data_IF_336644429067
#
_entry.id   IF_336644429067
#
_cell.length_a   1.000
_cell.length_b   1.000
_cell.length_c   1.000
_cell.angle_alpha   90.00
_cell.angle_beta   90.00
_cell.angle_gamma   90.00
#
_symmetry.space_group_name_H-M   'P 1'
#
loop_
_entity.id
_entity.type
_entity.pdbx_description
1 polymer ?
#
# COMPACT_ATOMS: atom_id res chain seq x y z
N UNK A 1 -19.48 20.93 7.35
CA UNK A 1 -18.74 19.87 7.19
C UNK A 1 -18.95 19.53 6.47
N UNK A 2 -17.33 19.45 5.76
CA UNK A 2 -17.59 19.16 4.48
C UNK A 2 -16.65 17.93 4.72
N UNK A 3 -17.17 16.63 4.43
CA UNK A 3 -16.78 14.92 4.92
C UNK A 3 -15.90 15.09 3.50
N UNK A 4 -14.81 15.20 3.64
CA UNK A 4 -13.75 14.47 2.54
C UNK A 4 -13.64 13.22 2.13
N UNK A 5 -14.46 12.76 1.69
CA UNK A 5 -14.83 11.36 0.90
C UNK A 5 -13.48 10.51 0.66
N UNK A 6 -12.95 9.90 1.42
CA UNK A 6 -11.71 8.95 1.03
C UNK A 6 -12.28 7.87 0.32
N UNK A 7 -12.33 7.86 -1.16
CA UNK A 7 -12.49 7.19 -1.82
C UNK A 7 -11.68 5.25 -1.17
N UNK A 8 -12.54 4.84 -0.22
CA UNK A 8 -12.50 3.79 0.34
C UNK A 8 -12.15 2.69 -0.77
N UNK A 9 -11.05 2.17 -2.02
CA UNK A 9 -11.45 1.01 -2.88
C UNK A 9 -11.95 0.04 -2.08
N UNK A 10 -13.11 -0.34 -3.34
CA UNK A 10 -13.74 -1.48 -2.83
C UNK A 10 -12.65 -2.82 -2.91
N UNK A 11 -12.98 -3.69 -2.08
CA UNK A 11 -13.18 -5.18 -2.22
C UNK A 11 -13.09 -6.16 -3.32
N UNK A 12 -12.00 -6.25 -4.02
CA UNK A 12 -12.41 -7.03 -4.86
C UNK A 12 -12.68 -8.51 -5.05
N UNK A 13 -13.02 -9.01 -3.86
CA UNK A 13 -13.67 -9.88 -3.82
C UNK A 13 -15.41 -9.87 -3.37
N UNK A 14 -15.40 -8.66 -2.29
CA UNK A 14 -16.83 -9.08 -1.66
C UNK A 14 -17.50 -7.40 -1.49
N UNK A 15 -16.67 -6.73 -2.37
CA UNK A 15 -17.36 -4.97 -2.80
C UNK A 15 -17.68 -4.17 -0.96
N UNK A 16 -16.42 -4.72 -0.04
CA UNK A 16 -16.50 -3.92 1.26
C UNK A 16 -14.99 -2.74 1.06
N UNK A 17 -15.35 -1.95 1.30
CA UNK A 17 -14.64 -1.17 1.48
C UNK A 17 -13.02 -1.80 1.68
N UNK A 18 -11.73 -1.16 1.27
CA UNK A 18 -10.68 -1.71 1.82
C UNK A 18 -10.02 -0.81 2.82
N UNK A 19 -9.44 -1.51 4.00
CA UNK A 19 -8.89 -0.77 5.08
C UNK A 19 -7.42 -0.63 4.53
N UNK A 20 -6.81 0.74 4.49
CA UNK A 20 -5.49 1.49 4.56
C UNK A 20 -5.06 1.05 5.92
N UNK A 21 -3.76 0.26 6.17
CA UNK A 21 -3.18 0.48 7.61
C UNK A 21 -1.38 1.55 6.29
N UNK A 22 -0.98 2.16 7.26
CA UNK A 22 0.48 2.67 7.12
C UNK A 22 1.21 2.45 8.26
N UNK A 23 2.16 2.30 7.81
CA UNK A 23 2.96 2.21 9.15
C UNK A 23 4.61 2.36 8.27
N UNK A 24 5.27 2.77 9.52
CA UNK A 24 6.67 3.95 9.08
C UNK A 24 8.09 2.85 10.21
N UNK A 25 8.70 2.98 9.63
CA UNK A 25 10.21 2.41 10.38
C UNK A 25 11.23 2.87 9.88
N UNK A 26 12.04 3.64 10.55
CA UNK A 26 12.76 4.58 11.17
C UNK A 26 13.98 3.77 11.74
N UNK A 27 15.24 3.93 10.42
CA UNK A 27 16.40 3.48 10.37
C UNK A 27 17.63 4.35 10.32
N UNK A 28 18.88 4.60 10.47
CA UNK A 28 19.88 5.93 11.27
C UNK A 28 19.74 6.81 9.95
N UNK A 29 19.57 6.17 8.80
CA UNK A 29 19.51 7.10 7.74
C UNK A 29 18.78 6.56 6.29
N UNK A 30 17.46 5.50 6.95
CA UNK A 30 16.17 5.33 6.00
C UNK A 30 15.10 5.04 6.39
N UNK A 31 13.86 5.82 6.13
CA UNK A 31 12.69 5.78 6.23
C UNK A 31 12.00 4.70 5.67
N UNK A 32 11.39 3.92 5.96
CA UNK A 32 10.73 2.75 5.36
C UNK A 32 9.21 2.90 5.73
N UNK A 33 8.26 3.46 4.43
CA UNK A 33 6.90 3.67 4.74
C UNK A 33 6.34 2.33 4.28
N UNK A 34 5.44 1.10 4.64
CA UNK A 34 4.75 0.24 3.87
C UNK A 34 3.51 0.60 4.07
N UNK A 35 2.49 0.81 3.07
CA UNK A 35 1.07 0.68 2.73
C UNK A 35 0.55 -0.78 2.70
N UNK A 36 -0.46 -1.17 3.10
CA UNK A 36 -0.66 -2.84 3.48
C UNK A 36 -2.54 -2.18 3.78
N UNK A 37 -2.90 -3.04 2.46
CA UNK A 37 -4.34 -2.80 1.69
C UNK A 37 -5.12 -4.08 2.41
N UNK A 38 -6.10 -4.08 3.16
CA UNK A 38 -6.82 -5.04 3.76
C UNK A 38 -8.17 -5.02 3.86
N UNK A 39 -9.06 -6.40 3.51
CA UNK A 39 -10.17 -5.78 3.53
C UNK A 39 -10.68 -6.58 4.56
N UNK A 40 -11.27 -5.92 5.65
CA UNK A 40 -11.93 -6.23 7.15
C UNK A 40 -12.75 -7.83 7.31
N UNK A 41 -13.46 -7.72 6.10
CA UNK A 41 -14.63 -9.03 6.23
C UNK A 41 -14.21 -10.43 5.74
N UNK A 42 -13.61 -10.37 4.58
CA UNK A 42 -12.98 -11.69 3.41
C UNK A 42 -11.57 -11.78 3.35
N UNK A 43 -10.90 -11.12 4.24
CA UNK A 43 -9.25 -10.75 4.67
C UNK A 43 -8.57 -10.63 3.74
N UNK A 44 -9.03 -11.08 2.19
CA UNK A 44 -8.11 -10.14 1.24
C UNK A 44 -7.14 -9.29 1.19
N UNK A 45 -5.91 -9.36 1.15
CA UNK A 45 -5.07 -8.39 0.77
C UNK A 45 -4.51 -8.17 -0.09
N UNK A 46 -4.47 -6.67 -0.43
CA UNK A 46 -3.91 -6.55 -1.85
C UNK A 46 -2.59 -6.30 -1.19
N UNK A 47 -1.40 -6.07 -2.03
CA UNK A 47 0.35 -6.31 -2.10
C UNK A 47 0.69 -4.79 -1.43
N UNK A 48 1.39 -4.92 -0.56
CA UNK A 48 2.45 -3.66 0.18
C UNK A 48 3.16 -2.97 -0.78
N UNK A 49 2.21 -1.35 -0.98
CA UNK A 49 3.62 -0.27 -1.38
C UNK A 49 4.75 -0.22 -0.25
N UNK A 50 5.75 -0.25 -0.83
CA UNK A 50 7.17 0.32 0.19
C UNK A 50 7.46 1.31 -0.45
N UNK A 51 8.14 2.49 0.34
CA UNK A 51 8.51 4.15 0.07
C UNK A 51 9.48 3.46 0.91
N UNK A 52 11.07 3.89 0.18
CA UNK A 52 12.43 3.68 0.90
C UNK A 52 12.41 5.11 0.57
N UNK A 53 13.06 6.01 1.74
CA UNK A 53 13.72 7.33 1.71
C UNK A 53 15.21 7.46 2.30
N UNK A 54 16.42 7.19 1.47
CA UNK A 54 17.16 6.82 2.34
C UNK A 54 18.08 9.17 2.67
N UNK A 55 18.70 9.22 3.34
CA UNK A 55 19.23 10.46 3.40
C UNK A 55 20.96 10.05 3.16
N UNK A 56 21.46 10.80 1.86
CA UNK A 56 22.75 11.11 1.88
C UNK A 56 23.59 12.14 1.60
N UNK A 57 24.30 12.32 2.44
CA UNK A 57 24.42 13.87 2.70
C UNK A 57 23.25 15.02 2.80
N UNK A 58 23.41 15.93 1.91
CA UNK A 58 22.48 16.84 1.38
C UNK A 58 21.43 16.43 0.41
N UNK A 59 21.40 15.31 0.36
CA UNK A 59 20.71 14.40 -1.09
C UNK A 59 19.58 13.51 -0.34
N UNK A 60 18.33 13.14 -0.70
CA UNK A 60 17.18 12.55 -0.15
C UNK A 60 16.73 11.45 -1.71
N UNK A 61 17.21 10.09 -1.45
CA UNK A 61 16.99 9.10 -2.52
C UNK A 61 15.51 8.95 -2.05
N UNK A 62 14.33 8.58 -2.91
CA UNK A 62 13.19 8.07 -2.79
C UNK A 62 13.08 6.43 -4.17
N UNK A 63 13.16 5.45 -3.41
CA UNK A 63 12.88 4.44 -4.03
C UNK A 63 11.51 3.82 -3.37
N UNK A 64 10.63 3.48 -4.91
CA UNK A 64 9.14 2.86 -4.85
C UNK A 64 9.12 1.70 -5.03
N UNK A 65 8.97 0.84 -4.34
CA UNK A 65 8.69 -0.86 -4.63
C UNK A 65 7.45 -0.76 -4.75
N UNK A 66 7.11 -0.94 -5.84
CA UNK A 66 5.77 -2.01 -5.85
C UNK A 66 5.43 -3.69 -6.37
N UNK A 67 5.24 -4.58 -4.53
CA UNK A 67 5.27 -5.49 -5.14
C UNK A 67 3.77 -5.89 -5.66
N UNK A 68 3.94 -6.35 -6.85
CA UNK A 68 3.21 -6.80 -7.88
C UNK A 68 2.63 -8.04 -7.15
N UNK A 69 1.82 -8.12 -6.32
CA UNK A 69 1.19 -9.93 -6.47
C UNK A 69 0.40 -9.55 -7.68
N UNK A 70 0.97 -9.83 -8.80
CA UNK A 70 0.23 -10.47 -10.51
C UNK A 70 0.23 -12.00 -10.00
N UNK A 71 -1.43 -12.09 -9.47
CA UNK A 71 -1.64 -13.16 -9.62
C UNK A 71 -2.82 -13.05 -10.76
N UNK A 72 -1.93 -13.71 -12.07
CA UNK A 72 -2.41 -13.31 -13.53
C UNK A 72 -4.06 -14.06 -13.30
N UNK A 73 -4.68 -13.16 -13.98
CA UNK A 73 -6.61 -13.22 -13.88
C UNK A 73 -5.96 -13.91 -15.48
N UNK A 74 -6.11 -15.51 -15.33
CA UNK A 74 -6.50 -16.13 -16.11
C UNK A 74 -7.99 -15.92 -17.17
N UNK A 75 -7.84 -15.16 -18.00
CA UNK A 75 -8.98 -15.06 -19.01
C UNK A 75 -8.92 -16.38 -19.64
N UNK A 76 -10.11 -17.14 -19.17
CA UNK A 76 -10.90 -18.46 -19.59
C UNK A 76 -10.83 -17.82 -21.70
N UNK A 77 -10.99 -18.01 -22.80
CA UNK A 77 -11.37 -17.66 -23.74
C UNK A 77 -11.87 -19.21 -23.87
#
# INVERSE_FOLDING_TARGET
>A
MSTIRKNANPCPKCGTAIQLAIESEHRSKEIIITYNYSCPVCKYKEAAEQINIKLNGDKIFIVKNLEKNLKTQRFFT
#
